data_IF_044904563862
#
_entry.id   IF_044904563862
#
_cell.length_a   1.000
_cell.length_b   1.000
_cell.length_c   1.000
_cell.angle_alpha   90.00
_cell.angle_beta   90.00
_cell.angle_gamma   90.00
#
_symmetry.space_group_name_H-M   'P 1'
#
loop_
_entity.id
_entity.type
_entity.pdbx_description
1 polymer ?
#
# COMPACT_ATOMS: atom_id res chain seq x y z
N UNK A 1 -14.79 -19.71 -19.54
CA UNK A 1 -15.19 -18.74 -20.74
C UNK A 1 -14.35 -17.67 -19.60
N UNK A 2 -13.23 -16.76 -20.46
CA UNK A 2 -12.61 -15.54 -19.63
C UNK A 2 -13.27 -14.37 -20.17
N UNK A 3 -13.70 -13.90 -18.50
CA UNK A 3 -13.94 -12.67 -18.26
C UNK A 3 -13.54 -11.13 -19.28
N UNK A 4 -12.30 -11.47 -19.60
CA UNK A 4 -11.52 -10.39 -19.64
C UNK A 4 -10.78 -11.12 -21.08
N UNK A 5 -11.64 -11.32 -21.53
CA UNK A 5 -10.51 -12.22 -22.66
C UNK A 5 -9.12 -12.81 -22.82
N UNK A 6 -8.64 -12.68 -21.45
CA UNK A 6 -7.60 -12.82 -21.46
C UNK A 6 -7.04 -13.55 -20.25
N UNK A 7 -6.75 -15.22 -20.58
CA UNK A 7 -6.63 -16.03 -19.82
C UNK A 7 -5.77 -15.59 -18.32
N UNK A 8 -4.82 -15.04 -18.35
CA UNK A 8 -3.89 -14.20 -17.24
C UNK A 8 -4.87 -13.37 -16.73
N UNK A 9 -4.93 -12.64 -16.98
CA UNK A 9 -6.33 -11.85 -16.12
C UNK A 9 -7.26 -12.38 -15.55
N UNK A 10 -8.08 -13.36 -15.92
CA UNK A 10 -8.92 -13.95 -14.94
C UNK A 10 -8.07 -14.59 -14.22
N UNK A 11 -7.04 -15.26 -14.24
CA UNK A 11 -6.74 -15.99 -12.91
C UNK A 11 -6.23 -15.16 -12.01
N UNK A 12 -5.28 -14.33 -12.36
CA UNK A 12 -5.07 -12.64 -11.63
C UNK A 12 -6.07 -12.45 -10.48
N UNK A 13 -7.46 -12.00 -11.22
CA UNK A 13 -8.43 -11.55 -10.47
C UNK A 13 -9.13 -12.54 -10.02
N UNK A 14 -9.24 -14.51 -10.35
CA UNK A 14 -9.61 -15.18 -9.51
C UNK A 14 -8.85 -15.32 -8.20
N UNK A 15 -7.44 -15.43 -8.19
CA UNK A 15 -6.85 -15.56 -7.30
C UNK A 15 -6.83 -14.05 -5.90
N UNK A 16 -7.07 -13.26 -6.47
CA UNK A 16 -7.02 -11.39 -6.21
C UNK A 16 -8.84 -12.09 -5.52
N UNK A 17 -10.11 -12.36 -5.78
CA UNK A 17 -11.08 -12.72 -4.79
C UNK A 17 -11.19 -13.72 -4.13
N UNK A 18 -10.09 -15.01 -4.13
CA UNK A 18 -9.64 -15.75 -2.68
C UNK A 18 -8.98 -14.80 -1.76
N UNK A 19 -8.28 -13.93 -2.11
CA UNK A 19 -7.59 -13.32 -0.90
C UNK A 19 -8.47 -12.51 -0.16
N UNK A 20 -8.79 -11.88 -1.47
CA UNK A 20 -10.18 -11.03 -0.76
C UNK A 20 -11.46 -11.56 0.34
N UNK A 21 -11.80 -12.96 -0.15
CA UNK A 21 -12.54 -13.78 0.72
C UNK A 21 -11.91 -14.22 1.89
N UNK A 22 -11.00 -14.83 2.07
CA UNK A 22 -10.28 -14.88 2.94
C UNK A 22 -9.82 -13.63 3.87
N UNK A 23 -9.76 -12.33 3.83
CA UNK A 23 -9.55 -11.36 4.66
C UNK A 23 -11.11 -10.94 5.13
N UNK A 24 -12.04 -11.06 4.17
CA UNK A 24 -13.24 -11.05 4.94
C UNK A 24 -14.05 -11.74 5.88
N UNK A 25 -13.96 -13.00 6.13
CA UNK A 25 -13.31 -13.42 7.05
C UNK A 25 -13.57 -13.35 8.37
N UNK A 26 -11.98 -12.49 8.25
CA UNK A 26 -11.61 -12.20 9.20
C UNK A 26 -12.17 -10.66 9.67
N UNK A 27 -11.88 -9.73 8.27
CA UNK A 27 -12.39 -8.06 9.01
C UNK A 27 -14.08 -8.08 8.66
N UNK A 28 -14.74 -8.43 8.33
CA UNK A 28 -16.19 -8.67 7.54
C UNK A 28 -16.35 -8.72 6.86
N UNK A 29 -18.21 -8.64 6.46
CA UNK A 29 -18.83 -9.22 5.45
C UNK A 29 -18.20 -8.08 3.84
N UNK A 30 -18.06 -6.79 4.28
CA UNK A 30 -17.99 -5.74 3.39
C UNK A 30 -16.40 -5.83 2.33
N UNK A 31 -16.78 -6.28 0.78
CA UNK A 31 -15.64 -6.64 -0.09
C UNK A 31 -14.81 -5.26 0.22
N UNK A 32 -15.52 -4.31 0.08
CA UNK A 32 -14.49 -2.58 0.69
C UNK A 32 -13.46 -2.58 1.40
N UNK A 33 -13.91 -3.29 2.76
CA UNK A 33 -13.29 -3.00 3.56
C UNK A 33 -12.25 -4.27 3.45
N UNK A 34 -12.36 -5.27 2.90
CA UNK A 34 -11.13 -6.63 2.94
C UNK A 34 -10.70 -5.56 1.72
N UNK A 35 -10.84 -5.37 0.76
CA UNK A 35 -9.75 -4.52 -0.41
C UNK A 35 -8.88 -3.74 0.50
N UNK A 36 -9.42 -2.11 1.50
CA UNK A 36 -8.86 -1.63 2.41
C UNK A 36 -7.69 -2.36 3.02
N UNK A 37 -7.83 -3.01 3.76
CA UNK A 37 -6.82 -4.17 4.46
C UNK A 37 -6.16 -4.80 3.89
N UNK A 38 -6.17 -5.23 2.64
CA UNK A 38 -4.96 -6.49 2.23
C UNK A 38 -4.53 -5.02 1.47
N UNK A 39 -4.90 -3.78 0.83
CA UNK A 39 -4.04 -2.63 0.45
C UNK A 39 -3.01 -2.01 1.96
N UNK A 40 -4.12 -2.10 3.10
CA UNK A 40 -3.06 -1.49 4.13
C UNK A 40 -1.99 -2.11 4.34
N UNK A 41 -2.04 -3.80 4.34
CA UNK A 41 -0.91 -4.56 4.84
C UNK A 41 -0.10 -4.46 3.58
N UNK A 42 -0.33 -4.32 2.39
CA UNK A 42 0.76 -4.25 1.69
C UNK A 42 1.40 -2.89 1.20
N UNK A 43 1.03 -1.82 2.15
CA UNK A 43 1.69 -0.62 1.84
C UNK A 43 2.46 -0.75 3.27
N UNK A 44 1.81 -1.24 4.28
CA UNK A 44 2.92 -1.64 5.27
C UNK A 44 4.13 -1.95 5.44
N UNK A 45 4.22 -3.48 4.73
CA UNK A 45 5.35 -4.12 4.48
C UNK A 45 6.14 -3.08 3.70
N UNK A 46 5.56 -2.65 2.85
CA UNK A 46 5.97 -1.63 1.87
C UNK A 46 7.27 -0.71 2.51
N UNK A 47 6.63 -0.06 3.46
CA UNK A 47 7.18 0.80 4.03
C UNK A 47 7.90 0.22 5.20
N UNK A 48 8.66 -1.15 5.20
CA UNK A 48 9.25 -1.69 6.37
C UNK A 48 10.42 -2.48 5.47
N UNK A 49 10.34 -2.69 3.87
CA UNK A 49 11.30 -3.56 3.55
C UNK A 49 12.05 -2.81 2.52
N UNK A 50 13.13 -3.20 2.63
CA UNK A 50 14.32 -2.43 1.45
C UNK A 50 14.24 -2.31 -0.08
N UNK A 51 14.58 -1.67 -1.03
CA UNK A 51 13.85 -1.66 -2.43
C UNK A 51 13.58 -2.91 -3.14
N UNK A 52 15.06 -3.63 -2.76
CA UNK A 52 15.71 -4.85 -3.10
C UNK A 52 14.40 -5.98 -2.80
N UNK A 53 14.31 -6.21 -1.62
CA UNK A 53 13.39 -7.51 -1.10
C UNK A 53 11.63 -6.75 -1.60
N UNK A 54 11.63 -5.73 -1.82
CA UNK A 54 10.59 -5.22 -1.62
C UNK A 54 9.63 -5.74 -3.46
N UNK A 55 11.07 -5.68 -4.38
CA UNK A 55 11.08 -6.15 -5.73
C UNK A 55 10.74 -7.52 -5.85
N UNK A 56 11.51 -8.28 -5.11
CA UNK A 56 11.43 -9.61 -4.77
C UNK A 56 10.09 -10.42 -4.31
N UNK A 57 9.76 -9.41 -3.38
CA UNK A 57 8.06 -9.59 -3.13
C UNK A 57 7.01 -8.98 -4.16
N UNK A 58 7.46 -8.29 -4.81
CA UNK A 58 6.33 -7.81 -5.95
C UNK A 58 6.48 -9.19 -6.92
N UNK A 59 7.41 -9.65 -7.49
CA UNK A 59 7.83 -10.71 -8.29
C UNK A 59 6.86 -12.10 -8.24
N UNK A 60 6.57 -12.43 -6.85
CA UNK A 60 5.89 -13.37 -6.84
C UNK A 60 3.86 -13.27 -6.68
N UNK A 61 4.03 -11.61 -6.46
CA UNK A 61 2.09 -11.45 -6.58
C UNK A 61 1.97 -11.45 -7.83
N UNK A 62 0.26 -11.68 -8.52
CA UNK A 62 -0.52 -11.52 -9.29
C UNK A 62 -0.46 -10.24 -9.71
N UNK A 63 -0.43 -10.08 -11.30
CA UNK A 63 -0.25 -8.82 -11.78
C UNK A 63 -1.04 -7.51 -11.26
N UNK A 64 -2.17 -8.30 -11.17
CA UNK A 64 -3.26 -7.14 -10.45
C UNK A 64 -2.99 -6.81 -9.09
N UNK A 65 -2.40 -7.23 -7.84
CA UNK A 65 -1.90 -6.90 -6.86
C UNK A 65 -0.68 -6.04 -6.62
N UNK A 66 0.01 -6.65 -7.84
CA UNK A 66 1.26 -5.71 -7.97
C UNK A 66 1.22 -4.58 -8.15
N UNK A 67 0.24 -4.10 -9.39
CA UNK A 67 -0.53 -2.76 -9.42
C UNK A 67 -1.14 -1.99 -8.32
N UNK A 68 -1.93 -3.09 -7.33
CA UNK A 68 -1.52 -1.85 -6.14
C UNK A 68 -0.57 -1.78 -5.32
N UNK A 69 -0.11 -2.83 -5.28
CA UNK A 69 1.51 -2.53 -4.14
C UNK A 69 2.21 -1.69 -4.60
N UNK A 70 2.39 -1.10 -5.95
CA UNK A 70 3.16 -0.05 -6.51
C UNK A 70 2.52 0.80 -6.45
N UNK A 71 0.86 0.55 -6.54
CA UNK A 71 0.01 2.48 -6.33
C UNK A 71 0.70 3.27 -5.41
N UNK A 72 0.60 4.88 -5.89
CA UNK A 72 1.84 5.80 -5.30
C UNK A 72 0.80 6.47 -4.33
N UNK A 73 -0.35 5.71 -3.78
CA UNK A 73 -1.30 6.53 -2.91
C UNK A 73 -0.38 6.32 -1.38
N UNK A 74 0.93 6.36 -1.45
CA UNK A 74 1.51 6.42 -0.40
C UNK A 74 1.32 8.72 0.05
N UNK A 75 0.21 8.44 0.56
CA UNK A 75 0.47 9.88 1.43
C UNK A 75 1.12 9.84 2.49
N UNK A 76 2.58 11.17 2.06
CA UNK A 76 3.77 10.57 2.54
C UNK A 76 3.49 10.82 3.95
N UNK A 77 3.86 9.38 4.43
CA UNK A 77 4.01 9.87 5.91
C UNK A 77 4.44 10.94 6.54
N UNK A 78 4.19 11.60 6.95
CA UNK A 78 4.18 13.09 7.47
C UNK A 78 5.70 12.89 8.09
N UNK A 79 6.10 13.81 7.25
CA UNK A 79 7.81 14.40 7.91
C UNK A 79 6.95 14.96 8.75
N UNK A 80 7.75 14.78 9.89
CA UNK A 80 7.41 15.27 11.13
C UNK A 80 8.32 16.97 11.05
N UNK A 81 7.14 17.67 10.86
CA UNK A 81 7.65 18.68 10.76
C UNK A 81 8.25 19.20 12.20
N UNK A 82 9.13 18.89 12.09
CA UNK A 82 10.17 19.80 12.85
C UNK A 82 10.01 21.30 12.56
N UNK A 83 9.22 21.44 13.56
CA UNK A 83 9.11 22.70 14.00
C UNK A 83 10.36 23.11 14.56
N UNK A 84 10.90 23.86 14.22
CA UNK A 84 12.39 24.67 14.94
C UNK A 84 11.98 25.80 16.19
N UNK A 85 12.20 25.08 17.10
CA UNK A 85 11.47 26.09 18.54
C UNK A 85 11.41 27.89 17.92
N UNK A 86 10.66 28.24 17.78
CA UNK A 86 10.41 30.11 17.59
C UNK A 86 11.33 30.52 18.66
N UNK A 87 11.98 30.37 19.37
CA UNK A 87 12.74 30.65 21.03
C UNK A 87 14.22 31.66 20.01
N UNK A 88 14.77 31.10 18.76
CA UNK A 88 15.83 31.75 17.68
C UNK A 88 15.90 32.50 17.19
N UNK A 89 14.17 33.45 17.11
CA UNK A 89 14.34 34.37 16.44
C UNK A 89 14.43 35.77 17.01
N UNK A 90 14.79 35.74 18.53
CA UNK A 90 15.01 37.01 19.21
C UNK A 90 16.28 37.60 19.64
N UNK A 91 17.30 36.80 18.80
CA UNK A 91 18.88 37.50 19.03
C UNK A 91 18.78 37.82 17.12
N UNK A 92 18.73 38.38 16.46
CA UNK A 92 19.02 39.05 15.22
C UNK A 92 18.63 40.87 15.37
N UNK A 93 17.94 41.33 16.03
CA UNK A 93 17.87 42.80 16.06
C UNK A 93 18.17 43.23 17.11
N UNK A 94 19.27 43.75 17.31
CA UNK A 94 20.38 44.64 18.14
C UNK A 94 21.90 43.68 18.01
N UNK A 95 22.51 44.82 16.64
CA UNK A 95 24.04 45.24 16.56
C UNK A 95 23.76 45.97 15.18
#
# INVERSE_FOLDING_TARGET
MSATGLEVFDKTLQTTNSWLNEIGETVGPDKQNSYHALRAVLFALRDRLPPEESAHLASQLPTLVRGIYYDATSRPVSRRRFAPNRSSWRRCRST
#
